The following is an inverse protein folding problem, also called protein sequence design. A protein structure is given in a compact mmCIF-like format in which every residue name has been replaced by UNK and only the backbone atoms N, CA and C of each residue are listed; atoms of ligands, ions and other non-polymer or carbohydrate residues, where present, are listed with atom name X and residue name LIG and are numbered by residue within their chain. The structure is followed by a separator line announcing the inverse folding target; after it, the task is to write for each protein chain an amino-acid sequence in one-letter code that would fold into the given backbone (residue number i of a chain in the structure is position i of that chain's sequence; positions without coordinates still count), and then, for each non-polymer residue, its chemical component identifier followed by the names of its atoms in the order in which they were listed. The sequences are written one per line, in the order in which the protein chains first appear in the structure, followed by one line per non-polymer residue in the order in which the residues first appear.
data_IF_318919375619
#
_entry.id   IF_318919375619
#
_cell.length_a   1.000
_cell.length_b   1.000
_cell.length_c   1.000
_cell.angle_alpha   90.00
_cell.angle_beta   90.00
_cell.angle_gamma   90.00
#
_symmetry.space_group_name_H-M   'P 1'
#
loop_
_entity.id
_entity.type
_entity.pdbx_description
1 polymer ?
#
# COMPACT_ATOMS: atom_id res chain seq x y z
N UNK A 1 15.12 6.12 -22.55
CA UNK A 1 16.78 5.66 -22.43
C UNK A 1 17.11 5.85 -20.61
N UNK A 2 18.36 4.94 -19.95
CA UNK A 2 18.18 4.63 -18.91
C UNK A 2 17.12 3.29 -18.35
N UNK A 3 17.77 2.17 -19.17
CA UNK A 3 18.76 1.59 -18.60
C UNK A 3 19.01 0.49 -17.59
N UNK A 4 18.58 -0.97 -18.09
CA UNK A 4 18.30 -2.13 -17.09
C UNK A 4 19.87 -1.95 -16.16
N UNK A 5 19.45 -2.35 -14.78
CA UNK A 5 20.20 -3.58 -13.99
C UNK A 5 19.57 -3.97 -13.45
N UNK A 6 18.46 -5.36 -13.26
CA UNK A 6 18.28 -6.07 -12.39
C UNK A 6 19.33 -7.74 -12.21
N UNK A 7 19.77 -7.79 -11.47
CA UNK A 7 20.82 -8.95 -11.09
C UNK A 7 19.42 -10.36 -11.78
N UNK A 8 20.37 -10.54 -12.94
CA UNK A 8 20.03 -12.16 -13.31
C UNK A 8 20.45 -13.06 -12.16
N UNK A 9 20.21 -14.53 -12.28
CA UNK A 9 20.81 -15.92 -11.70
C UNK A 9 21.34 -16.41 -12.65
N UNK A 10 22.63 -17.15 -12.57
CA UNK A 10 23.78 -17.27 -13.27
C UNK A 10 23.19 -18.24 -14.24
N UNK A 11 22.63 -17.66 -15.55
CA UNK A 11 22.58 -18.38 -16.46
C UNK A 11 24.08 -18.84 -17.06
N UNK A 12 24.54 -19.87 -16.37
CA UNK A 12 25.98 -20.31 -16.72
C UNK A 12 26.28 -21.93 -16.68
N UNK A 13 25.46 -22.73 -16.61
CA UNK A 13 26.22 -23.66 -17.21
C UNK A 13 26.43 -24.02 -18.90
N UNK A 14 27.49 -22.83 -19.16
CA UNK A 14 28.41 -23.22 -20.35
C UNK A 14 28.03 -23.38 -21.81
N UNK A 15 28.06 -22.28 -22.52
CA UNK A 15 27.92 -22.11 -24.24
C UNK A 15 29.54 -22.45 -24.18
N UNK A 16 29.84 -23.44 -24.68
CA UNK A 16 31.38 -23.27 -25.72
C UNK A 16 30.75 -24.09 -26.56
N UNK A 17 31.26 -23.40 -28.12
CA UNK A 17 30.76 -23.76 -29.36
C UNK A 17 29.19 -23.42 -29.83
N UNK A 18 28.84 -22.50 -30.19
CA UNK A 18 27.75 -22.12 -30.47
C UNK A 18 27.72 -22.82 -32.18
N UNK A 19 26.08 -23.40 -32.08
CA UNK A 19 25.59 -23.26 -33.22
C UNK A 19 24.26 -24.11 -32.68
N UNK A 20 23.02 -24.16 -33.56
CA UNK A 20 21.58 -24.44 -33.36
C UNK A 20 21.29 -24.81 -34.09
N UNK A 21 20.03 -25.97 -34.00
CA UNK A 21 18.63 -26.24 -34.77
C UNK A 21 19.28 -27.02 -35.23
N UNK A 22 18.28 -29.20 -35.44
CA UNK A 22 17.00 -29.08 -35.73
C UNK A 22 16.43 -30.49 -35.12
N UNK A 23 15.20 -30.41 -35.10
CA UNK A 23 14.32 -31.53 -35.20
C UNK A 23 14.54 -32.50 -35.73
N UNK A 24 13.33 -33.62 -34.93
CA UNK A 24 12.64 -34.55 -34.78
C UNK A 24 13.18 -35.66 -34.28
N UNK A 25 12.34 -36.86 -33.56
CA UNK A 25 12.23 -37.93 -32.91
C UNK A 25 13.19 -38.23 -31.86
N UNK A 26 12.88 -37.93 -30.07
CA UNK A 26 12.09 -38.81 -29.29
C UNK A 26 12.47 -37.57 -27.97
N UNK A 27 10.92 -38.51 -27.35
CA UNK A 27 9.96 -37.96 -26.21
C UNK A 27 10.69 -36.76 -25.62
N UNK A 28 10.48 -35.63 -25.54
CA UNK A 28 10.62 -34.83 -24.59
C UNK A 28 9.41 -35.24 -23.62
N UNK A 29 9.61 -35.97 -22.45
CA UNK A 29 8.88 -36.65 -21.41
C UNK A 29 8.66 -35.19 -20.16
N UNK A 30 7.70 -34.80 -19.88
CA UNK A 30 7.59 -33.96 -19.33
C UNK A 30 7.17 -34.35 -17.91
N UNK A 31 8.25 -34.38 -17.02
CA UNK A 31 8.19 -34.94 -16.00
C UNK A 31 6.60 -34.92 -15.23
N UNK A 32 5.95 -35.88 -15.51
CA UNK A 32 4.52 -35.72 -14.44
C UNK A 32 4.72 -35.10 -13.26
N UNK A 33 3.51 -34.51 -11.70
CA UNK A 33 3.71 -34.71 -11.22
C UNK A 33 3.59 -36.71 -10.50
N UNK A 34 3.10 -36.85 -11.04
CA UNK A 34 3.43 -38.67 -10.90
C UNK A 34 5.07 -39.42 -10.72
N UNK A 35 6.03 -38.90 -11.45
CA UNK A 35 7.44 -39.15 -11.67
C UNK A 35 7.93 -38.38 -10.48
N UNK A 36 7.94 -37.62 -9.74
CA UNK A 36 8.56 -36.69 -8.80
C UNK A 36 8.03 -37.27 -7.50
N UNK A 37 6.51 -38.02 -7.07
CA UNK A 37 5.87 -38.74 -6.45
C UNK A 37 7.17 -40.57 -6.84
N UNK A 38 6.87 -40.80 -7.40
CA UNK A 38 7.93 -42.03 -7.57
C UNK A 38 9.45 -41.83 -7.09
N UNK A 39 9.88 -40.86 -7.63
CA UNK A 39 11.47 -40.53 -7.42
C UNK A 39 11.28 -40.27 -5.59
N UNK A 40 10.45 -39.62 -5.06
CA UNK A 40 10.57 -39.96 -4.05
C UNK A 40 10.52 -40.79 -2.83
N UNK A 41 9.85 -41.95 -3.40
CA UNK A 41 9.59 -42.83 -2.61
C UNK A 41 10.28 -44.24 -3.04
N UNK A 42 10.36 -44.48 -4.48
CA UNK A 42 11.58 -45.50 -4.59
C UNK A 42 13.43 -45.13 -4.76
N UNK A 43 13.79 -45.54 -3.69
CA UNK A 43 15.06 -45.35 -3.34
C UNK A 43 16.36 -45.10 -4.05
N UNK A 44 16.23 -44.81 -4.95
CA UNK A 44 17.71 -44.20 -6.29
C UNK A 44 18.04 -42.79 -5.95
N UNK A 45 18.90 -43.07 -4.20
CA UNK A 45 19.94 -41.94 -3.89
C UNK A 45 20.67 -43.02 -3.78
N UNK A 46 21.43 -43.33 -5.73
CA UNK A 46 22.70 -43.99 -5.63
C UNK A 46 23.87 -42.78 -6.79
N UNK A 47 24.31 -41.75 -6.28
CA UNK A 47 24.95 -41.16 -7.24
C UNK A 47 25.35 -39.58 -7.17
N UNK A 48 25.07 -39.30 -5.86
CA UNK A 48 26.15 -38.35 -4.75
C UNK A 48 27.17 -38.81 -4.42
N UNK A 49 28.45 -38.46 -5.26
CA UNK A 49 29.93 -38.28 -5.29
C UNK A 49 30.02 -37.43 -4.30
N UNK A 50 31.28 -37.53 -3.34
CA UNK A 50 31.44 -37.30 -2.29
C UNK A 50 32.34 -35.97 -2.70
N UNK A 51 31.78 -35.23 -3.11
CA UNK A 51 32.35 -33.78 -2.98
C UNK A 51 31.53 -32.67 -2.50
N UNK A 52 30.25 -32.69 -2.70
CA UNK A 52 29.45 -31.44 -1.86
C UNK A 52 29.07 -31.66 -0.19
N UNK A 53 29.75 -32.35 0.23
CA UNK A 53 29.72 -31.90 1.99
C UNK A 53 30.29 -30.88 2.23
N UNK A 54 30.98 -29.47 1.57
CA UNK A 54 31.53 -28.55 2.21
C UNK A 54 30.75 -27.35 1.28
N UNK A 55 29.47 -27.27 1.28
CA UNK A 55 28.73 -25.89 1.26
C UNK A 55 27.58 -25.61 1.70
N UNK A 56 27.06 -25.16 2.64
CA UNK A 56 25.69 -24.86 3.01
C UNK A 56 24.34 -25.27 3.07
N UNK A 57 23.78 -25.53 4.10
CA UNK A 57 22.50 -25.22 4.31
C UNK A 57 21.28 -26.61 3.31
N UNK A 58 21.50 -27.70 3.15
CA UNK A 58 20.77 -29.05 3.53
C UNK A 58 19.58 -29.12 4.88
N UNK A 59 19.95 -28.18 5.84
CA UNK A 59 19.25 -29.28 7.20
C UNK A 59 17.70 -28.19 7.28
N UNK A 60 17.14 -26.89 6.20
CA UNK A 60 16.01 -27.03 5.84
C UNK A 60 14.91 -27.74 5.21
N UNK A 61 15.46 -28.80 3.90
CA UNK A 61 14.68 -29.49 3.54
C UNK A 61 14.10 -30.78 3.66
N UNK A 62 14.67 -31.35 4.91
CA UNK A 62 13.99 -32.64 5.42
C UNK A 62 13.04 -32.26 6.63
N UNK A 63 12.69 -30.98 6.93
CA UNK A 63 11.60 -31.34 7.85
C UNK A 63 10.42 -30.64 7.35
N UNK A 64 10.34 -29.96 6.05
CA UNK A 64 9.36 -29.77 5.03
C UNK A 64 8.41 -31.03 4.40
N UNK A 65 9.16 -32.27 4.51
CA UNK A 65 9.42 -33.70 3.67
C UNK A 65 8.38 -34.68 4.42
N UNK A 66 8.50 -34.42 6.01
CA UNK A 66 8.48 -35.31 6.81
C UNK A 66 6.56 -35.27 7.18
N UNK A 67 6.13 -34.35 6.42
CA UNK A 67 4.08 -34.17 5.86
C UNK A 67 3.59 -35.16 4.77
N UNK A 68 4.35 -35.38 3.96
CA UNK A 68 3.42 -35.55 2.40
C UNK A 68 3.48 -36.67 2.45
N UNK A 69 1.81 -37.45 3.10
CA UNK A 69 1.28 -39.10 2.98
C UNK A 69 0.75 -38.99 1.95
N UNK A 70 0.37 -38.53 0.99
CA UNK A 70 -0.60 -38.81 -0.54
C UNK A 70 -0.08 -37.95 -1.92
N UNK A 71 -0.42 -38.59 -3.10
CA UNK A 71 -0.26 -37.87 -3.88
C UNK A 71 -0.38 -36.54 -3.80
N UNK A 72 -1.68 -36.56 -3.74
CA UNK A 72 -2.48 -35.48 -3.61
C UNK A 72 -1.90 -33.89 -2.93
N UNK A 73 -1.72 -34.86 -1.93
CA UNK A 73 -0.34 -33.49 -1.00
C UNK A 73 0.67 -33.38 -1.89
N UNK A 74 1.30 -34.03 -2.58
CA UNK A 74 2.51 -33.06 -3.54
C UNK A 74 1.85 -32.75 -4.54
N UNK A 75 0.61 -32.85 -5.22
CA UNK A 75 0.25 -32.32 -5.80
C UNK A 75 0.05 -30.50 -5.38
N UNK A 76 -0.79 -30.58 -4.22
CA UNK A 76 -1.07 -29.22 -4.17
C UNK A 76 0.10 -28.65 -3.53
N UNK A 77 1.24 -28.97 -3.14
CA UNK A 77 2.60 -28.15 -3.14
C UNK A 77 3.22 -27.83 -4.47
N UNK A 78 3.17 -28.70 -5.62
CA UNK A 78 3.86 -28.25 -6.29
C UNK A 78 2.70 -27.51 -7.18
N UNK A 79 1.53 -27.24 -7.47
CA UNK A 79 0.67 -26.13 -7.81
C UNK A 79 1.10 -24.79 -6.96
N UNK A 80 1.08 -24.57 -5.27
CA UNK A 80 1.01 -23.64 -5.02
C UNK A 80 2.58 -22.88 -5.08
N UNK A 81 3.13 -23.63 -5.55
CA UNK A 81 4.71 -23.20 -6.25
C UNK A 81 4.67 -22.26 -7.48
N UNK A 82 3.94 -22.64 -8.38
CA UNK A 82 4.08 -22.28 -10.15
C UNK A 82 2.81 -21.58 -10.61
N UNK A 83 2.57 -20.69 -9.78
CA UNK A 83 1.91 -19.25 -10.38
C UNK A 83 2.71 -18.39 -10.86
N UNK A 84 3.23 -18.94 -12.46
CA UNK A 84 3.58 -17.98 -12.95
C UNK A 84 2.74 -16.50 -13.56
N UNK A 85 2.68 -15.65 -13.10
CA UNK A 85 2.08 -14.43 -13.44
C UNK A 85 2.62 -13.69 -15.08
N UNK A 86 1.73 -13.36 -15.92
CA UNK A 86 2.65 -13.30 -17.00
C UNK A 86 2.91 -11.93 -17.11
N UNK A 87 3.91 -11.30 -16.89
CA UNK A 87 4.41 -10.37 -17.12
C UNK A 87 4.71 -9.53 -18.21
N UNK A 88 4.04 -8.45 -19.16
CA UNK A 88 4.40 -8.05 -19.57
C UNK A 88 3.03 -8.37 -20.84
N UNK A 89 3.17 -7.60 -21.96
CA UNK A 89 2.32 -8.08 -23.13
C UNK A 89 1.33 -6.81 -23.41
N UNK A 90 0.69 -6.72 -24.38
CA UNK A 90 -0.74 -5.93 -24.83
C UNK A 90 -1.66 -5.80 -23.84
N UNK A 91 -2.06 -6.90 -23.34
CA UNK A 91 -3.11 -6.98 -22.37
C UNK A 91 -2.98 -6.18 -21.12
N UNK A 92 -1.85 -6.32 -20.53
CA UNK A 92 -1.00 -6.14 -19.37
C UNK A 92 -0.63 -4.80 -19.60
N UNK A 93 -0.07 -4.21 -20.31
CA UNK A 93 -0.03 -2.57 -20.79
C UNK A 93 -1.39 -1.90 -20.79
N UNK A 94 -2.38 -2.75 -21.54
CA UNK A 94 -3.54 -1.95 -21.81
C UNK A 94 -4.24 -1.88 -20.34
N UNK A 95 -4.35 -2.87 -19.74
CA UNK A 95 -4.99 -2.77 -18.25
C UNK A 95 -4.24 -1.39 -17.29
N UNK A 96 -2.79 -1.83 -17.58
CA UNK A 96 -2.09 -0.63 -17.24
C UNK A 96 -2.38 1.04 -16.88
N UNK A 97 -2.76 0.87 -18.82
CA UNK A 97 -3.44 2.38 -19.00
C UNK A 97 -4.35 2.45 -18.71
N UNK A 98 -5.69 1.53 -18.41
CA UNK A 98 -7.08 1.90 -18.09
C UNK A 98 -6.95 1.84 -16.35
N UNK A 99 -6.23 1.71 -15.80
CA UNK A 99 -5.69 1.62 -14.20
C UNK A 99 -5.12 2.98 -14.20
N UNK A 100 -4.76 3.75 -14.82
CA UNK A 100 -4.19 5.16 -15.02
C UNK A 100 -5.24 6.08 -15.03
N UNK A 101 -5.55 6.22 -16.27
CA UNK A 101 -7.04 6.91 -16.52
C UNK A 101 -8.45 6.71 -15.95
N UNK A 102 -8.15 5.51 -15.04
CA UNK A 102 -9.23 5.72 -14.15
C UNK A 102 -8.93 6.44 -13.19
N UNK A 103 -7.41 6.33 -12.49
CA UNK A 103 -7.02 6.91 -11.60
C UNK A 103 -7.31 8.45 -11.38
N UNK A 104 -6.85 9.26 -12.67
CA UNK A 104 -7.08 10.25 -13.00
C UNK A 104 -8.67 11.13 -13.06
N UNK A 105 -9.82 10.34 -13.27
CA UNK A 105 -10.59 10.83 -12.65
C UNK A 105 -10.91 10.75 -11.59
N UNK A 106 -10.64 9.75 -10.47
CA UNK A 106 -11.08 9.21 -9.08
C UNK A 106 -10.29 10.34 -8.43
N UNK A 107 -8.86 10.58 -8.45
CA UNK A 107 -7.72 11.12 -7.48
C UNK A 107 -7.85 12.58 -7.65
N UNK A 108 -7.98 13.13 -9.18
CA UNK A 108 -8.20 14.06 -9.49
C UNK A 108 -9.96 14.84 -8.83
N UNK A 109 -10.64 14.28 -8.82
CA UNK A 109 -11.85 15.01 -8.34
C UNK A 109 -11.54 14.82 -6.47
N UNK A 110 -10.93 14.00 -6.23
CA UNK A 110 -10.38 13.55 -4.68
C UNK A 110 -9.59 15.24 -4.33
N UNK A 111 -8.98 15.09 -5.38
CA UNK A 111 -7.96 16.34 -5.47
C UNK A 111 -8.73 18.05 -5.56
N UNK A 112 -9.69 17.66 -5.80
CA UNK A 112 -10.41 19.16 -6.32
C UNK A 112 -11.40 19.58 -5.27
N UNK A 113 -11.35 18.76 -4.32
CA UNK A 113 -12.36 18.41 -3.17
C UNK A 113 -12.35 19.91 -2.21
N UNK A 114 -10.52 20.15 -1.63
CA UNK A 114 -10.79 21.53 -1.00
C UNK A 114 -11.33 23.20 -2.02
N UNK A 115 -11.03 23.00 -3.07
CA UNK A 115 -11.09 23.64 -3.68
C UNK A 115 -12.40 24.15 -3.93
N UNK A 116 -13.18 22.96 -4.19
CA UNK A 116 -14.66 22.91 -4.78
C UNK A 116 -15.43 23.12 -3.44
N UNK A 117 -15.04 22.69 -2.10
CA UNK A 117 -15.69 23.13 -0.81
C UNK A 117 -15.48 24.45 -1.00
N UNK A 118 -14.28 24.95 -0.37
CA UNK A 118 -14.10 26.85 -0.39
C UNK A 118 -15.18 27.65 -1.41
N UNK A 119 -15.09 27.06 -2.58
CA UNK A 119 -16.37 27.38 -4.01
C UNK A 119 -17.73 27.91 -3.11
N UNK A 120 -17.82 26.52 -2.80
CA UNK A 120 -19.17 26.04 -2.30
C UNK A 120 -19.71 27.14 -1.38
N UNK A 121 -18.86 27.27 -0.41
CA UNK A 121 -18.61 27.89 0.86
C UNK A 121 -19.20 29.38 0.53
N UNK A 122 -18.26 30.19 -0.48
CA UNK A 122 -18.23 31.33 -0.75
C UNK A 122 -19.44 31.69 -1.44
N UNK A 123 -20.03 30.48 -2.41
CA UNK A 123 -20.86 31.02 -3.71
C UNK A 123 -21.98 30.67 -3.34
N UNK A 124 -22.11 29.65 -3.28
CA UNK A 124 -23.28 28.61 -3.52
C UNK A 124 -23.88 28.33 -2.25
N UNK A 125 -23.67 27.83 -1.02
CA UNK A 125 -23.92 27.49 0.32
C UNK A 125 -24.07 28.73 1.28
N UNK A 126 -23.89 29.78 0.92
CA UNK A 126 -23.57 31.09 2.16
C UNK A 126 -24.64 31.31 3.07
N UNK A 127 -25.44 30.50 3.47
CA UNK A 127 -26.48 30.76 4.24
C UNK A 127 -26.15 29.27 5.26
N UNK A 128 -25.34 28.28 5.07
CA UNK A 128 -25.14 27.75 5.85
C UNK A 128 -24.01 27.38 6.57
N UNK A 129 -24.00 26.47 7.49
CA UNK A 129 -22.67 26.60 8.40
C UNK A 129 -21.61 25.61 7.52
N UNK A 130 -20.27 26.10 7.80
CA UNK A 130 -19.11 25.74 6.96
C UNK A 130 -18.99 23.93 7.06
N UNK A 131 -18.76 23.53 8.84
CA UNK A 131 -18.76 22.69 9.13
C UNK A 131 -20.04 21.20 8.31
N UNK A 132 -21.46 21.89 8.09
CA UNK A 132 -22.29 21.43 7.62
C UNK A 132 -21.66 20.89 6.09
N UNK A 133 -21.20 21.82 5.14
CA UNK A 133 -20.71 21.84 3.94
C UNK A 133 -19.18 21.18 4.17
N UNK A 134 -18.62 20.95 4.90
CA UNK A 134 -17.62 20.09 4.60
C UNK A 134 -17.62 18.57 5.24
N UNK A 135 -19.07 18.47 6.08
CA UNK A 135 -19.74 17.08 6.25
C UNK A 135 -20.42 16.30 4.87
N UNK A 136 -20.30 17.40 3.64
CA UNK A 136 -20.73 16.67 2.96
C UNK A 136 -19.73 16.00 1.96
N UNK A 137 -18.66 16.94 1.90
CA UNK A 137 -17.29 16.22 1.06
C UNK A 137 -16.48 15.14 1.93
N UNK A 138 -17.11 15.23 3.08
CA UNK A 138 -16.79 13.80 4.58
C UNK A 138 -17.51 12.79 3.98
N UNK A 139 -18.58 13.07 3.94
CA UNK A 139 -19.19 11.97 3.12
C UNK A 139 -19.11 11.65 1.58
N UNK A 140 -18.47 12.12 1.09
CA UNK A 140 -17.80 11.80 -0.66
C UNK A 140 -16.48 10.70 -0.35
N UNK A 141 -15.94 11.85 0.33
CA UNK A 141 -14.98 10.43 0.88
C UNK A 141 -14.66 9.62 1.74
N UNK A 142 -15.75 9.37 2.28
CA UNK A 142 -16.26 8.11 3.22
C UNK A 142 -16.70 7.35 2.04
N UNK A 143 -17.50 7.68 1.28
CA UNK A 143 -18.03 6.75 0.10
C UNK A 143 -17.23 6.13 -0.95
N UNK A 144 -16.17 6.76 -1.38
CA UNK A 144 -15.12 6.71 -2.26
C UNK A 144 -14.18 5.57 -2.19
N UNK A 145 -13.71 5.70 -0.26
CA UNK A 145 -13.23 4.66 0.04
C UNK A 145 -13.78 3.55 0.91
N UNK A 146 -14.86 3.69 1.31
CA UNK A 146 -15.58 2.65 1.44
C UNK A 146 -16.23 1.78 0.46
N UNK A 147 -16.45 2.50 -0.55
CA UNK A 147 -17.00 2.03 -2.27
C UNK A 147 -16.28 0.68 -3.11
N UNK A 148 -14.80 1.14 -2.93
CA UNK A 148 -13.87 0.43 -3.22
C UNK A 148 -13.49 -1.02 -2.30
N UNK A 149 -14.29 -0.67 -0.95
CA UNK A 149 -14.14 -2.23 -0.48
C UNK A 149 -15.58 -3.23 -1.10
N UNK A 150 -16.30 -2.78 -1.64
CA UNK A 150 -17.54 -3.06 -1.43
C UNK A 150 -17.01 -3.47 -3.23
N UNK A 151 -16.77 -2.74 -4.28
CA UNK A 151 -16.28 -3.30 -5.24
C UNK A 151 -15.70 -4.43 -5.35
N UNK A 152 -14.29 -4.25 -4.63
CA UNK A 152 -13.76 -5.28 -4.55
C UNK A 152 -14.21 -6.71 -4.29
N UNK A 153 -15.12 -6.58 -3.30
CA UNK A 153 -16.05 -7.89 -3.05
C UNK A 153 -17.01 -8.19 -4.13
N UNK A 154 -17.37 -7.48 -5.10
CA UNK A 154 -18.33 -7.69 -6.23
C UNK A 154 -17.78 -8.15 -7.06
N UNK A 155 -16.24 -7.94 -7.54
CA UNK A 155 -15.04 -8.39 -8.24
C UNK A 155 -14.97 -9.40 -8.21
N UNK A 156 -14.71 -9.88 -6.45
CA UNK A 156 -14.15 -11.35 -6.45
C UNK A 156 -15.62 -12.48 -6.77
N UNK A 157 -16.82 -11.83 -6.25
CA UNK A 157 -18.07 -12.82 -6.50
C UNK A 157 -18.22 -13.03 -8.13
N UNK A 158 -17.87 -11.65 -9.03
CA UNK A 158 -18.28 -12.00 -10.45
C UNK A 158 -17.14 -13.63 -10.50
N UNK A 159 -15.78 -13.21 -10.55
CA UNK A 159 -14.67 -13.82 -10.77
C UNK A 159 -15.29 -15.20 -10.11
N UNK A 160 -15.94 -15.70 -8.89
CA UNK A 160 -16.22 -17.07 -8.65
C UNK A 160 -17.83 -17.86 -9.38
N UNK A 161 -18.57 -16.57 -9.93
CA UNK A 161 -19.53 -16.95 -10.48
C UNK A 161 -19.30 -17.63 -12.11
N UNK A 162 -18.07 -17.09 -12.62
CA UNK A 162 -17.78 -17.43 -13.64
C UNK A 162 -17.22 -18.55 -13.54
N UNK A 163 -16.17 -18.81 -12.44
CA UNK A 163 -15.26 -20.16 -12.32
C UNK A 163 -16.41 -21.55 -11.58
N UNK A 164 -17.89 -21.06 -11.72
CA UNK A 164 -18.73 -21.99 -11.61
C UNK A 164 -19.65 -22.31 -10.03
N UNK A 165 -18.78 -21.55 -9.35
CA UNK A 165 -19.50 -21.45 -8.21
C UNK A 165 -20.94 -20.92 -7.55
N UNK A 166 -21.75 -21.62 -7.95
CA UNK A 166 -23.32 -21.21 -8.40
C UNK A 166 -23.95 -20.88 -6.84
N UNK A 167 -23.22 -21.47 -5.67
CA UNK A 167 -24.11 -21.96 -4.54
C UNK A 167 -23.50 -21.43 -3.33
N UNK A 168 -23.87 -19.83 -3.14
CA UNK A 168 -23.46 -19.17 -2.29
C UNK A 168 -23.99 -18.41 -1.61
N UNK A 169 -24.19 -18.29 -0.50
CA UNK A 169 -25.10 -18.16 0.91
C UNK A 169 -24.02 -16.32 1.27
N UNK A 170 -24.82 -15.56 1.13
CA UNK A 170 -24.32 -14.21 1.27
C UNK A 170 -23.97 -13.56 2.63
N UNK A 171 -24.36 -14.26 3.81
CA UNK A 171 -24.41 -14.22 5.44
C UNK A 171 -22.71 -14.81 5.82
N UNK A 172 -22.28 -15.71 4.98
CA UNK A 172 -21.03 -16.86 5.42
C UNK A 172 -19.94 -15.94 4.46
N UNK A 173 -20.48 -15.29 3.60
CA UNK A 173 -19.24 -14.46 2.75
C UNK A 173 -18.65 -13.13 3.36
N UNK A 174 -19.30 -12.78 4.09
CA UNK A 174 -19.17 -11.10 4.53
C UNK A 174 -17.97 -11.24 5.44
N UNK A 175 -18.27 -12.40 6.69
CA UNK A 175 -17.28 -12.82 7.36
C UNK A 175 -16.35 -13.50 6.62
N UNK A 176 -16.17 -13.54 5.64
CA UNK A 176 -14.43 -14.57 4.45
C UNK A 176 -13.99 -13.02 4.30
N UNK A 177 -14.75 -11.85 4.14
CA UNK A 177 -14.16 -10.79 3.30
C UNK A 177 -13.68 -9.43 4.51
N UNK A 178 -13.84 -9.43 5.60
CA UNK A 178 -13.73 -8.70 6.72
C UNK A 178 -13.18 -9.33 7.47
N UNK A 179 -12.20 -9.36 7.64
CA UNK A 179 -11.28 -10.47 8.93
C UNK A 179 -11.33 -9.51 10.22
N UNK A 180 -12.43 -9.28 10.59
CA UNK A 180 -12.63 -8.92 12.10
C UNK A 180 -11.56 -9.68 13.06
N UNK A 181 -11.24 -10.86 13.00
CA UNK A 181 -10.50 -11.73 13.82
C UNK A 181 -8.70 -11.57 13.65
N UNK A 182 -8.42 -10.84 12.50
CA UNK A 182 -7.22 -9.54 12.28
C UNK A 182 -6.98 -8.79 13.85
N UNK A 183 -7.96 -8.12 13.95
CA UNK A 183 -7.96 -7.29 14.75
C UNK A 183 -7.94 -7.52 16.27
N UNK A 184 -7.87 -9.48 16.77
CA UNK A 184 -6.79 -9.62 18.06
C UNK A 184 -5.71 -9.94 17.67
N UNK A 185 -5.18 -9.66 17.03
CA UNK A 185 -3.96 -9.60 16.41
C UNK A 185 -3.51 -8.01 16.82
N UNK A 186 -2.82 -7.67 18.33
CA UNK A 186 -2.49 -6.32 18.58
C UNK A 186 -0.88 -5.91 17.49
N UNK A 187 -0.57 -6.34 16.62
CA UNK A 187 0.49 -5.89 15.69
C UNK A 187 -0.53 -4.77 14.68
N UNK A 188 -1.09 -6.22 14.63
CA UNK A 188 -2.59 -5.56 13.53
C UNK A 188 -3.04 -4.82 13.72
N UNK A 189 -4.00 -4.59 15.12
CA UNK A 189 -4.34 -3.42 15.15
C UNK A 189 -3.95 -2.10 15.31
N UNK A 190 -2.30 -1.83 15.75
CA UNK A 190 -1.82 -0.98 16.05
C UNK A 190 -1.62 -0.36 15.03
N UNK A 191 -0.82 -1.28 13.56
CA UNK A 191 -0.99 -1.23 12.45
C UNK A 191 -2.09 -0.02 11.47
N UNK A 192 -3.09 -0.65 11.89
CA UNK A 192 -4.39 -0.26 11.55
C UNK A 192 -4.58 1.18 11.93
N UNK A 193 -4.55 1.50 13.58
CA UNK A 193 -4.25 2.61 14.12
C UNK A 193 -3.69 4.09 13.56
N UNK A 194 -2.09 3.62 13.33
CA UNK A 194 -1.26 4.38 12.60
C UNK A 194 -1.92 4.52 11.51
N UNK A 195 -2.82 3.74 10.79
CA UNK A 195 -3.02 4.50 8.98
C UNK A 195 -4.34 5.18 9.58
N UNK A 196 -4.99 4.95 10.12
CA UNK A 196 -6.07 5.70 10.44
C UNK A 196 -5.76 7.03 11.05
N UNK A 197 -4.68 7.29 11.64
CA UNK A 197 -3.90 8.21 12.19
C UNK A 197 -3.57 9.11 11.35
N UNK A 198 -2.74 8.56 10.42
CA UNK A 198 -1.81 9.28 9.53
C UNK A 198 -2.64 9.58 8.44
N UNK A 199 -3.63 8.75 7.63
CA UNK A 199 -4.75 9.45 7.07
C UNK A 199 -5.57 10.12 7.27
N UNK A 200 -5.15 10.84 9.18
CA UNK A 200 -6.66 12.09 9.27
C UNK A 200 -5.46 13.26 9.36
N UNK A 201 -4.19 12.93 9.37
CA UNK A 201 -3.65 14.33 8.86
C UNK A 201 -3.53 14.56 7.75
N UNK A 202 -3.29 13.06 6.51
CA UNK A 202 -2.92 13.60 5.10
C UNK A 202 -4.49 14.38 5.02
N UNK A 203 -5.53 13.92 4.88
CA UNK A 203 -6.91 14.40 4.59
C UNK A 203 -6.87 16.12 4.79
N UNK A 204 -6.36 16.34 6.55
CA UNK A 204 -6.69 17.69 6.65
C UNK A 204 -5.51 18.87 5.80
N UNK A 205 -4.56 18.61 5.37
CA UNK A 205 -3.42 18.81 4.92
C UNK A 205 -3.67 19.53 3.62
N UNK A 206 -4.08 18.03 2.83
CA UNK A 206 -4.56 17.78 1.09
C UNK A 206 -5.49 19.01 0.97
N UNK A 207 -6.83 18.80 1.90
CA UNK A 207 -7.83 19.48 1.48
C UNK A 207 -7.55 21.28 2.65
N UNK A 208 -7.04 21.43 3.40
CA UNK A 208 -7.32 22.79 4.07
C UNK A 208 -5.52 23.58 2.95
N UNK A 209 -4.88 22.96 2.33
CA UNK A 209 -3.81 23.73 2.08
C UNK A 209 -4.02 24.94 1.12
N UNK A 210 -4.90 25.13 0.09
CA UNK A 210 -5.63 26.27 -0.80
C UNK A 210 -6.32 27.02 0.75
N UNK A 211 -7.03 26.75 1.40
CA UNK A 211 -8.11 27.22 2.21
C UNK A 211 -7.07 28.18 3.20
N UNK A 212 -6.16 27.32 3.90
CA UNK A 212 -5.03 27.87 4.75
C UNK A 212 -4.23 29.06 3.39
N UNK A 213 -3.57 28.61 2.94
CA UNK A 213 -2.70 30.01 1.50
C UNK A 213 -3.50 31.31 1.34
N UNK A 214 -4.85 31.02 1.08
CA UNK A 214 -5.87 32.31 1.17
C UNK A 214 -5.91 32.99 2.43
N UNK A 215 -6.44 31.92 3.26
CA UNK A 215 -6.40 32.87 4.66
C UNK A 215 -4.95 33.32 5.04
N UNK A 216 -3.81 33.29 4.54
CA UNK A 216 -2.46 34.13 4.84
C UNK A 216 -2.60 34.92 4.01
N UNK A 217 -3.28 35.81 3.02
CA UNK A 217 -3.23 36.45 2.21
C UNK A 217 -2.28 36.19 0.95
N UNK A 218 -2.42 35.08 0.71
CA UNK A 218 -1.88 34.54 -0.84
C UNK A 218 -2.63 34.16 -1.81
N UNK A 219 -2.26 34.69 -2.76
CA UNK A 219 -3.19 34.56 -3.99
C UNK A 219 -3.55 32.94 -4.21
N UNK A 220 -5.25 33.55 -5.40
CA UNK A 220 -6.26 31.87 -5.29
C UNK A 220 -5.06 30.72 -6.26
N UNK A 221 -4.36 31.43 -7.56
CA UNK A 221 -3.30 30.75 -8.08
C UNK A 221 -2.03 30.01 -7.75
N UNK A 222 -1.73 31.05 -6.75
CA UNK A 222 -0.52 29.82 -5.81
C UNK A 222 -1.24 29.17 -5.18
N UNK A 223 -2.44 29.66 -4.05
CA UNK A 223 -2.83 28.11 -3.67
C UNK A 223 -3.63 27.07 -3.99
N UNK A 224 -3.73 27.52 -5.77
CA UNK A 224 -3.70 26.38 -6.40
C UNK A 224 -2.37 25.44 -6.57
N UNK A 225 -1.40 26.08 -6.72
CA UNK A 225 -0.32 25.81 -7.33
C UNK A 225 0.71 24.80 -6.23
N UNK A 226 0.15 25.48 -4.61
CA UNK A 226 0.95 24.52 -3.69
C UNK A 226 0.21 23.23 -3.67
N UNK A 227 -1.18 23.44 -3.65
CA UNK A 227 -1.34 21.80 -3.96
C UNK A 227 -0.78 20.63 -4.92
N UNK A 228 -0.56 21.45 -6.25
CA UNK A 228 -0.17 21.03 -7.52
C UNK A 228 1.15 20.74 -7.54
N UNK A 229 2.12 21.55 -6.44
CA UNK A 229 3.20 21.20 -6.05
C UNK A 229 3.14 19.62 -4.89
N UNK A 230 2.73 19.67 -3.95
CA UNK A 230 2.38 18.80 -2.97
C UNK A 230 2.43 17.39 -3.58
N UNK A 231 1.13 17.40 -4.75
CA UNK A 231 1.15 16.03 -5.71
C UNK A 231 2.46 15.81 -6.59
N UNK A 232 3.12 16.61 -7.45
CA UNK A 232 4.26 16.72 -7.60
C UNK A 232 5.15 16.23 -7.07
N UNK A 233 5.64 16.65 -5.90
CA UNK A 233 6.70 16.01 -5.42
C UNK A 233 6.12 14.46 -4.70
N UNK A 234 5.09 14.55 -4.45
CA UNK A 234 4.41 12.77 -3.92
C UNK A 234 4.81 11.99 -5.28
N UNK A 235 4.89 12.53 -6.69
CA UNK A 235 5.57 10.89 -7.35
C UNK A 235 6.87 10.34 -7.16
N UNK A 236 7.87 11.43 -6.89
CA UNK A 236 9.02 10.86 -5.84
C UNK A 236 9.18 10.28 -4.97
N UNK A 237 8.13 10.84 -4.36
CA UNK A 237 7.66 10.10 -2.93
C UNK A 237 7.05 8.62 -2.94
N UNK A 238 5.95 8.52 -3.65
CA UNK A 238 5.81 6.96 -4.06
C UNK A 238 7.46 6.14 -5.00
N UNK A 239 7.92 6.59 -5.64
CA UNK A 239 9.32 5.55 -6.07
C UNK A 239 10.59 5.46 -5.00
N UNK A 240 11.09 6.62 -4.47
CA UNK A 240 12.32 6.54 -3.90
C UNK A 240 12.48 5.86 -2.52
N UNK A 241 10.76 5.79 -1.57
CA UNK A 241 11.19 5.01 -0.49
C UNK A 241 10.31 3.83 -0.60
N UNK A 242 9.97 3.32 -1.85
CA UNK A 242 9.31 2.27 -1.79
C UNK A 242 10.63 1.31 -2.72
N UNK A 243 11.92 2.16 -3.68
CA UNK A 243 12.48 1.10 -3.98
C UNK A 243 13.84 1.12 -2.69
N UNK A 244 13.59 2.01 -1.56
CA UNK A 244 14.66 1.89 -0.90
C UNK A 244 14.20 1.07 0.75
N UNK A 245 13.07 0.43 0.20
CA UNK A 245 12.36 -0.41 1.45
C UNK A 245 13.08 -2.01 1.20
N UNK A 246 13.78 -1.65 -0.16
CA UNK A 246 13.89 -3.23 -0.23
C UNK A 246 15.07 -3.31 0.40
N UNK A 247 16.20 -2.52 0.58
CA UNK A 247 17.29 -2.56 1.44
C UNK A 247 17.15 -2.25 2.75
N UNK A 248 16.65 -1.40 3.36
CA UNK A 248 16.10 -0.46 4.69
C UNK A 248 15.35 -1.50 5.71
N UNK A 249 14.30 -1.94 4.99
CA UNK A 249 13.06 -2.69 5.45
C UNK A 249 11.78 -1.59 5.22
N UNK A 250 10.34 -2.11 5.10
CA UNK A 250 9.24 -1.57 4.69
C UNK A 250 9.04 -0.54 6.26
N UNK A 251 8.88 -1.47 6.94
CA UNK A 251 8.50 -0.36 8.40
C UNK A 251 10.02 0.62 8.88
N UNK A 252 11.27 0.48 8.43
CA UNK A 252 11.82 1.50 8.83
C UNK A 252 11.47 2.61 7.99
N UNK A 253 11.67 2.61 6.61
CA UNK A 253 11.12 3.74 5.94
C UNK A 253 9.98 4.02 5.73
N UNK A 254 8.45 3.25 6.50
CA UNK A 254 7.66 4.10 7.38
C UNK A 254 7.21 4.59 8.04
N UNK A 255 8.57 4.42 8.98
CA UNK A 255 8.45 5.32 10.51
C UNK A 255 9.13 7.13 9.80
N UNK A 256 10.55 6.66 9.49
CA UNK A 256 11.22 7.83 8.45
C UNK A 256 10.40 8.49 7.93
N UNK A 257 9.70 8.28 6.98
CA UNK A 257 8.56 9.30 6.37
C UNK A 257 7.40 9.85 6.85
N UNK A 258 7.06 9.29 8.30
CA UNK A 258 5.85 9.63 8.96
C UNK A 258 6.55 10.09 9.96
N UNK A 259 8.03 10.19 10.12
CA UNK A 259 8.52 11.22 11.09
C UNK A 259 9.02 12.65 10.71
N UNK A 260 9.38 12.14 9.12
CA UNK A 260 9.32 13.48 8.27
C UNK A 260 8.18 15.07 8.10
N UNK A 261 7.00 13.74 8.17
CA UNK A 261 5.55 14.58 8.15
C UNK A 261 5.72 15.15 9.24
N UNK A 262 5.75 14.71 10.40
CA UNK A 262 5.63 14.95 11.78
C UNK A 262 6.41 16.36 12.13
N UNK A 263 7.68 15.91 11.49
CA UNK A 263 8.73 17.29 11.92
C UNK A 263 8.44 17.88 10.98
N UNK A 264 8.37 18.72 10.01
CA UNK A 264 7.95 19.29 8.97
C UNK A 264 6.66 20.16 9.26
N UNK A 265 5.50 19.46 9.51
CA UNK A 265 4.38 19.72 10.62
C UNK A 265 4.77 21.19 11.46
N UNK A 266 5.78 20.53 12.39
CA UNK A 266 5.78 21.25 13.50
C UNK A 266 7.02 22.53 13.39
N UNK A 267 8.38 21.95 12.53
CA UNK A 267 9.50 23.03 12.50
C UNK A 267 9.13 23.81 11.43
N UNK A 268 7.92 23.40 10.43
CA UNK A 268 8.10 24.60 9.29
C UNK A 268 6.61 24.91 8.93
N UNK A 269 5.44 24.29 9.17
CA UNK A 269 4.14 24.79 8.79
C UNK A 269 3.74 25.46 10.13
N UNK A 270 3.55 25.09 11.15
CA UNK A 270 2.97 25.98 11.86
C UNK A 270 3.54 27.32 12.84
N UNK A 271 5.07 27.22 12.47
CA UNK A 271 5.71 28.29 13.00
C UNK A 271 5.95 29.27 11.96
N UNK A 272 6.05 28.95 10.58
CA UNK A 272 6.70 29.77 9.60
C UNK A 272 5.91 29.60 8.17
N UNK A 273 4.37 28.57 8.34
CA UNK A 273 3.36 28.98 7.37
C UNK A 273 3.22 30.12 6.35
N UNK A 274 3.50 31.30 7.04
CA UNK A 274 2.83 32.41 6.62
C UNK A 274 4.11 32.99 5.90
N UNK A 275 5.06 32.30 5.51
CA UNK A 275 6.52 32.94 4.66
C UNK A 275 6.28 32.05 3.69
N UNK A 276 6.01 32.18 1.93
CA UNK A 276 6.22 31.95 0.85
C UNK A 276 7.51 30.75 1.06
N UNK A 277 8.30 31.07 1.13
CA UNK A 277 9.44 30.09 1.01
C UNK A 277 9.03 29.00 2.22
N UNK A 278 8.87 29.15 3.29
CA UNK A 278 8.49 27.57 4.30
C UNK A 278 7.24 27.03 4.13
N UNK A 279 6.17 27.71 3.46
CA UNK A 279 5.13 27.33 2.91
C UNK A 279 5.50 26.16 1.66
N UNK A 280 6.07 26.49 0.69
CA UNK A 280 7.00 25.92 -0.35
C UNK A 280 7.50 24.40 0.21
N UNK A 281 8.67 24.91 0.92
CA UNK A 281 9.37 23.69 1.73
C UNK A 281 8.71 22.78 2.08
N UNK A 282 7.90 23.07 3.03
CA UNK A 282 6.33 22.51 3.37
C UNK A 282 5.56 21.61 2.83
N UNK A 283 5.02 21.97 1.67
CA UNK A 283 4.03 21.21 0.55
C UNK A 283 5.06 20.42 -0.20
N UNK A 284 6.38 20.52 -0.49
CA UNK A 284 7.07 19.81 -0.82
C UNK A 284 7.68 18.25 -0.29
N UNK A 285 8.13 19.04 0.82
CA UNK A 285 8.85 17.79 1.97
C UNK A 285 7.70 16.95 2.73
N UNK A 286 6.25 17.53 2.59
CA UNK A 286 5.08 16.82 2.97
C UNK A 286 4.62 16.11 2.07
N UNK A 287 4.88 16.63 0.80
CA UNK A 287 3.68 15.73 0.18
C UNK A 287 4.70 14.62 -0.52
N UNK A 288 6.30 14.58 -0.66
CA UNK A 288 6.71 13.23 -0.83
C UNK A 288 6.86 12.49 0.32
N UNK A 289 6.94 12.70 1.51
CA UNK A 289 6.40 12.03 2.81
C UNK A 289 5.12 11.40 2.57
N UNK A 290 4.49 11.95 2.84
CA UNK A 290 2.60 11.60 2.49
C UNK A 290 2.91 10.53 1.20
N UNK A 291 3.26 10.72 0.45
CA UNK A 291 3.03 9.74 -0.88
C UNK A 291 3.74 8.53 -0.57
N UNK A 292 4.92 8.80 0.19
CA UNK A 292 6.06 7.41 0.23
C UNK A 292 5.02 6.60 1.31
N UNK A 293 4.39 7.62 2.77
CA UNK A 293 3.86 6.45 3.50
C UNK A 293 2.67 5.86 2.99
N UNK A 294 2.16 6.25 1.65
CA UNK A 294 1.07 5.93 1.07
C UNK A 294 1.26 4.74 0.51
N UNK A 295 2.31 4.45 -0.10
CA UNK A 295 2.77 3.37 -1.15
C UNK A 295 3.84 2.19 -0.15
N UNK A 296 4.23 2.34 1.16
CA UNK A 296 4.86 1.43 2.03
C UNK A 296 3.25 1.04 3.20
N UNK A 297 2.41 1.67 3.16
CA UNK A 297 1.40 0.74 3.29
C UNK A 297 0.64 -0.59 3.63
N UNK A 298 0.70 -0.77 1.80
CA UNK A 298 0.56 -2.09 1.83
C UNK A 298 1.69 -2.94 1.49
N UNK A 299 2.66 -2.56 1.57
CA UNK A 299 4.27 -3.46 2.10
C UNK A 299 4.54 -3.56 3.98
N UNK A 300 4.07 -2.83 4.20
CA UNK A 300 4.04 -3.09 5.97
C UNK A 300 2.50 -3.67 6.42
N UNK A 301 1.34 -3.58 5.56
CA UNK A 301 0.54 -4.46 5.75
C UNK A 301 0.82 -6.04 5.70
N UNK A 302 1.34 -6.64 4.11
CA UNK A 302 2.05 -7.48 3.56
C UNK A 302 3.21 -8.25 4.66
N UNK A 303 3.89 -7.45 5.13
CA UNK A 303 4.52 -7.98 5.86
C UNK A 303 4.39 -8.99 7.51
N UNK A 304 3.13 -8.54 7.69
CA UNK A 304 2.67 -8.91 8.89
C UNK A 304 1.46 -10.38 8.29
N UNK A 305 1.38 -10.05 7.72
CA UNK A 305 0.02 -10.85 6.80
C UNK A 305 0.86 -12.01 5.99
N UNK A 306 -0.11 -13.33 5.87
CA UNK A 306 0.03 -14.54 5.00
C UNK A 306 -0.03 -14.09 3.68
N UNK A 307 0.57 -14.16 2.09
CA UNK A 307 0.42 -13.88 1.31
C UNK A 307 -0.92 -13.93 0.88
N UNK A 308 -1.89 -15.03 1.10
CA UNK A 308 -3.03 -15.13 1.03
C UNK A 308 -4.22 -14.87 1.47
N UNK A 309 -3.85 -14.01 2.39
CA UNK A 309 -4.93 -13.52 3.39
C UNK A 309 -4.45 -11.46 3.43
N UNK A 310 -3.37 -11.36 2.69
CA UNK A 310 -3.20 -10.01 2.31
C UNK A 310 -4.42 -9.03 1.95
N UNK A 311 -5.28 -9.41 0.87
CA UNK A 311 -6.18 -8.89 0.12
C UNK A 311 -7.18 -8.37 1.21
N UNK A 312 -7.53 -9.70 1.99
CA UNK A 312 -8.85 -9.55 3.57
C UNK A 312 -8.01 -8.52 4.64
N UNK A 313 -6.96 -8.46 4.48
CA UNK A 313 -6.18 -8.07 5.83
C UNK A 313 -6.07 -6.28 5.44
N UNK A 314 -5.41 -6.40 4.36
CA UNK A 314 -5.43 -4.65 3.98
C UNK A 314 -7.07 -4.02 3.59
N UNK A 315 -8.02 -4.89 2.91
CA UNK A 315 -9.31 -4.70 2.81
C UNK A 315 -10.10 -3.57 4.36
N UNK A 316 -9.51 -4.88 5.28
CA UNK A 316 -9.78 -4.88 6.44
C UNK A 316 -9.55 -3.25 7.52
N UNK A 317 -8.45 -3.42 7.09
CA UNK A 317 -7.63 -2.10 7.86
C UNK A 317 -8.28 -0.89 6.83
N UNK A 318 -8.19 -0.85 5.70
CA UNK A 318 -8.81 0.57 5.11
C UNK A 318 -10.85 0.47 5.29
N UNK A 319 -11.11 -0.35 5.52
CA UNK A 319 -13.01 -0.42 6.06
C UNK A 319 -12.79 0.37 7.21
N UNK A 320 -11.76 0.21 8.31
CA UNK A 320 -11.82 1.19 9.39
C UNK A 320 -11.10 2.49 9.20
N UNK A 321 -10.15 2.62 8.40
CA UNK A 321 -9.43 4.16 7.59
C UNK A 321 -10.71 4.98 7.01
N UNK A 322 -12.04 4.19 6.22
CA UNK A 322 -12.54 5.37 5.63
C UNK A 322 -13.50 6.01 6.46
N UNK A 323 -13.55 5.56 7.86
CA UNK A 323 -14.73 6.42 9.03
C UNK A 323 -13.95 7.34 9.42
N UNK A 324 -12.31 7.26 8.98
CA UNK A 324 -11.47 8.48 9.15
C UNK A 324 -12.12 9.35 8.51
N UNK A 325 -12.02 9.10 7.19
CA UNK A 325 -12.30 10.14 6.06
C UNK A 325 -13.80 10.82 6.22
N UNK A 326 -14.64 9.96 7.07
CA UNK A 326 -15.82 10.86 7.60
C UNK A 326 -15.66 11.98 8.42
N UNK A 327 -14.57 11.58 9.44
CA UNK A 327 -14.43 12.57 10.87
C UNK A 327 -13.91 13.64 10.61
N UNK A 328 -12.54 13.62 9.93
CA UNK A 328 -11.55 14.37 9.63
C UNK A 328 -11.66 16.05 8.71
N UNK A 329 -12.79 15.91 7.94
CA UNK A 329 -12.82 17.47 7.34
C UNK A 329 -13.93 17.81 8.38
N UNK A 330 -15.04 17.87 8.89
CA UNK A 330 -15.84 18.17 10.02
C UNK A 330 -14.88 18.60 11.09
N UNK A 331 -13.99 17.96 11.68
CA UNK A 331 -13.41 18.23 12.95
C UNK A 331 -11.80 19.55 12.73
N UNK A 332 -11.72 19.00 11.06
CA UNK A 332 -10.43 20.31 10.39
C UNK A 332 -11.49 21.47 10.51
N UNK A 333 -12.37 21.65 9.89
CA UNK A 333 -13.19 22.81 9.75
C UNK A 333 -13.43 23.51 10.97
N UNK A 334 -14.43 22.59 12.13
CA UNK A 334 -14.33 22.95 13.34
C UNK A 334 -13.36 23.74 14.12
N UNK A 335 -12.25 23.18 13.86
CA UNK A 335 -10.69 23.74 14.25
C UNK A 335 -10.67 25.03 13.65
N UNK A 336 -10.62 25.15 12.50
CA UNK A 336 -10.49 26.37 11.72
C UNK A 336 -11.59 27.78 12.23
N UNK A 337 -12.74 27.30 12.86
CA UNK A 337 -13.61 27.96 13.55
C UNK A 337 -12.60 28.76 15.02
N UNK A 338 -12.07 28.08 15.78
CA UNK A 338 -11.81 28.42 16.39
C UNK A 338 -10.88 29.92 17.07
N UNK A 339 -10.47 30.74 17.95
CA UNK A 339 -9.75 31.68 17.94
C UNK A 339 -8.32 31.57 17.82
N UNK A 340 -7.60 30.09 17.35
CA UNK A 340 -6.80 30.03 16.77
C UNK A 340 -6.29 29.53 15.29
N UNK A 341 -7.91 29.47 14.94
CA UNK A 341 -7.94 29.58 13.58
C UNK A 341 -7.64 27.80 12.58
N UNK A 342 -6.77 28.07 11.44
CA UNK A 342 -6.06 27.29 10.84
C UNK A 342 -4.65 26.56 11.84
N UNK A 343 -4.26 27.53 12.51
CA UNK A 343 -2.88 26.99 13.75
C UNK A 343 -3.41 25.65 14.65
N UNK A 344 -4.56 26.12 14.86
CA UNK A 344 -4.89 24.58 15.18
C UNK A 344 -5.80 23.68 14.77
N UNK A 345 -5.82 23.90 13.41
CA UNK A 345 -5.86 22.83 12.19
C UNK A 345 -5.26 21.87 12.35
N UNK A 346 -3.93 22.86 11.84
CA UNK A 346 -2.27 22.41 11.73
C UNK A 346 -1.87 21.41 13.14
N UNK A 347 -2.37 21.93 14.24
CA UNK A 347 -1.61 21.50 15.24
C UNK A 347 -1.94 20.33 15.81
N UNK A 348 -3.31 20.10 15.11
CA UNK A 348 -4.36 19.11 15.19
C UNK A 348 -3.53 17.80 14.40
N UNK A 349 -3.49 18.53 13.16
CA UNK A 349 -2.77 17.35 12.24
C UNK A 349 -1.71 16.83 12.40
N UNK A 350 -0.15 17.48 13.01
CA UNK A 350 0.64 17.64 13.78
C UNK A 350 0.51 16.34 14.87
N UNK A 351 -0.39 16.98 15.58
CA UNK A 351 -0.59 15.88 17.25
C UNK A 351 -0.73 14.36 16.34
N UNK A 352 -1.48 14.29 15.42
CA UNK A 352 -2.76 12.95 14.88
C UNK A 352 -0.95 12.29 14.06
N UNK A 353 -0.55 12.62 13.03
CA UNK A 353 0.83 12.46 12.60
C UNK A 353 2.02 11.80 13.98
N UNK A 354 2.09 12.68 14.50
CA UNK A 354 3.29 12.11 15.64
C UNK A 354 2.78 10.98 16.59
N UNK A 355 1.21 10.72 16.81
CA UNK A 355 0.71 9.59 17.38
C UNK A 355 0.57 8.42 16.27
N UNK A 356 0.47 8.42 15.19
CA UNK A 356 0.62 7.99 13.76
C UNK A 356 2.35 6.89 13.96
N UNK A 357 3.44 8.65 14.13
CA UNK A 357 4.44 8.06 14.12
C UNK A 357 5.02 7.02 15.38
N UNK A 358 4.39 7.35 16.48
CA UNK A 358 4.42 5.99 17.77
C UNK A 358 4.03 5.29 17.60
N UNK A 359 2.90 4.84 17.18
CA UNK A 359 2.11 3.60 16.75
C UNK A 359 2.95 2.75 15.29
N UNK A 360 3.87 3.47 14.34
CA UNK A 360 4.31 2.92 13.63
C UNK A 360 5.72 2.63 13.95
N UNK A 361 6.10 2.98 15.31
CA UNK A 361 7.45 2.53 15.62
C UNK A 361 7.02 1.34 17.29
N UNK A 362 6.18 1.78 17.36
CA UNK A 362 5.40 0.18 17.95
C UNK A 362 5.18 -1.10 17.04
N UNK A 363 4.38 -0.79 16.41
CA UNK A 363 4.24 -1.82 15.59
C UNK A 363 6.05 -2.50 14.88
N UNK A 364 6.72 -2.05 14.71
CA UNK A 364 7.95 -2.16 14.01
C UNK A 364 8.64 -3.04 15.27
N UNK A 365 8.61 -2.56 16.34
CA UNK A 365 9.12 -3.07 17.78
C UNK A 365 8.70 -4.77 18.25
N UNK A 366 6.86 -4.50 17.71
CA UNK A 366 6.73 -5.83 17.78
C UNK A 366 6.87 -6.60 16.99
N UNK A 367 7.10 -6.27 15.33
CA UNK A 367 7.03 -7.29 14.12
C UNK A 367 8.78 -8.04 14.73
N UNK A 368 9.83 -7.09 15.01
CA UNK A 368 11.11 -7.49 14.90
C UNK A 368 12.28 -6.83 16.06
N UNK A 369 11.49 -6.59 17.02
CA UNK A 369 12.72 -5.80 18.31
C UNK A 369 13.53 -4.15 17.77
N UNK A 370 14.19 -4.21 18.40
CA UNK A 370 15.09 -2.54 18.33
C UNK A 370 16.42 -3.05 17.38
N UNK A 371 16.34 -4.17 16.72
CA UNK A 371 17.76 -4.71 16.18
C UNK A 371 17.31 -4.27 15.03
N UNK A 372 18.21 -4.03 13.72
CA UNK A 372 18.42 -3.89 11.89
C UNK A 372 17.86 -5.39 12.05
N UNK A 373 16.54 -5.69 11.82
CA UNK A 373 16.61 -6.73 10.92
C UNK A 373 15.51 -6.20 9.99
N UNK A 374 15.85 -6.75 8.74
CA UNK A 374 15.04 -6.49 7.52
C UNK A 374 13.83 -7.16 7.81
N UNK A 375 12.62 -6.54 7.54
CA UNK A 375 11.39 -7.23 7.97
C UNK A 375 10.43 -6.22 6.72
#
# INVERSE_FOLDING_TARGET
MVSSVVGRPSSSILRENGEYYSDEDDEEELVGPEDVFESIFDGEVSGINSDTEKRGNINNNQRSLEGIKSKEDAVTVTEEYVVEYPEGGKLAYLTLFGCFIGLVGELGLWNSTGAIESYIAEHILVDNSDIAISMIFALFSFFVMFGAMISGVIFDKIKKLNEGERNMKWKEKFNDLIDFSSFKELTFMVLTSALFLNEFALLMVSTYIPSYALSKGFSESFSLIALTVFNAAGVAGRIVPTFLSDRYGNFNLIILMSTIMTLTVWIIWLPFGQNLGAFIAFTIIFGFAMAGTFALTPLCTSAISKPKDFGKRYGTAYFFVAFCNLISLPVGMALTETHAGYDAMVAFAGATCTLATVCFVYTRYRVGGLNKIRI
#
